data_IF_538242376771
#
_entry.id   IF_538242376771
#
_cell.length_a   1.000
_cell.length_b   1.000
_cell.length_c   1.000
_cell.angle_alpha   90.00
_cell.angle_beta   90.00
_cell.angle_gamma   90.00
#
_symmetry.space_group_name_H-M   'P 1'
#
loop_
_entity.id
_entity.type
_entity.pdbx_description
1 polymer ?
#
# COMPACT_ATOMS: atom_id res chain seq x y z
N UNK A 1 -12.63 33.86 67.94
CA UNK A 1 -11.79 35.00 67.06
C UNK A 1 -10.82 33.70 66.89
N UNK A 2 -10.54 33.48 65.32
CA UNK A 2 -9.87 33.02 64.32
C UNK A 2 -8.06 32.21 64.99
N UNK A 3 -8.17 31.13 65.16
CA UNK A 3 -6.71 31.29 65.55
C UNK A 3 -5.82 30.40 63.93
N UNK A 4 -5.62 31.09 63.38
CA UNK A 4 -4.43 30.65 62.03
C UNK A 4 -3.27 29.33 62.09
N UNK A 5 -3.74 28.50 61.57
CA UNK A 5 -2.80 27.09 61.28
C UNK A 5 -1.87 27.50 60.03
N UNK A 6 -0.49 27.07 60.50
CA UNK A 6 0.13 27.33 59.20
C UNK A 6 0.52 26.00 57.82
N UNK A 7 1.05 26.44 57.14
CA UNK A 7 1.01 25.54 55.72
C UNK A 7 1.89 24.32 55.89
N UNK A 8 1.16 23.41 55.34
CA UNK A 8 1.74 21.93 55.25
C UNK A 8 1.61 21.65 53.20
N UNK A 9 2.79 21.43 53.03
CA UNK A 9 3.72 20.75 51.83
C UNK A 9 2.76 19.93 51.22
N UNK A 10 2.04 20.18 49.93
CA UNK A 10 1.45 19.46 48.61
C UNK A 10 2.77 19.33 47.64
N UNK A 11 2.87 17.84 47.75
CA UNK A 11 3.91 16.99 47.20
C UNK A 11 3.33 16.55 45.75
N UNK A 12 4.11 17.53 45.10
CA UNK A 12 3.90 17.61 43.16
C UNK A 12 3.72 16.19 43.00
N UNK A 13 2.76 16.06 42.81
CA UNK A 13 2.27 14.46 41.46
C UNK A 13 2.52 15.12 39.90
N UNK A 14 3.37 14.50 39.29
CA UNK A 14 4.18 14.48 38.53
C UNK A 14 3.23 13.75 37.57
N UNK A 15 2.01 13.61 37.07
CA UNK A 15 0.57 13.46 36.21
C UNK A 15 1.15 13.47 34.53
N UNK A 16 1.61 12.47 34.06
CA UNK A 16 2.76 12.63 32.70
C UNK A 16 1.42 13.73 31.39
N UNK A 17 2.58 13.87 30.64
CA UNK A 17 2.18 14.33 29.14
C UNK A 17 1.00 14.32 28.74
N UNK A 18 -0.26 14.98 29.09
CA UNK A 18 -1.21 15.09 27.60
C UNK A 18 -0.48 17.02 26.95
N UNK A 19 0.21 16.45 25.79
CA UNK A 19 0.77 16.89 25.00
C UNK A 19 0.17 18.10 24.33
N UNK A 20 0.66 19.19 25.25
CA UNK A 20 0.15 20.88 25.02
C UNK A 20 0.09 21.06 23.26
N UNK A 21 -1.16 21.12 22.63
CA UNK A 21 -1.18 21.24 21.38
C UNK A 21 -0.53 22.40 20.52
N UNK A 22 0.03 22.40 19.15
CA UNK A 22 0.10 24.05 19.01
C UNK A 22 -1.02 24.43 18.91
N UNK A 23 -0.91 25.98 18.90
CA UNK A 23 -2.11 26.73 19.21
C UNK A 23 -2.55 27.81 17.40
N UNK A 24 -2.72 26.33 16.70
CA UNK A 24 -2.95 27.08 15.06
C UNK A 24 -4.32 25.91 14.39
N UNK A 25 -5.07 26.63 14.05
CA UNK A 25 -6.64 26.33 13.16
C UNK A 25 -6.03 24.83 12.41
N UNK A 26 -6.81 23.85 12.59
CA UNK A 26 -6.27 22.61 11.61
C UNK A 26 -6.55 23.11 9.99
N UNK A 27 -5.37 22.99 9.04
CA UNK A 27 -5.70 23.06 7.73
C UNK A 27 -6.02 22.14 6.90
N UNK A 28 -7.16 22.21 6.05
CA UNK A 28 -7.96 21.17 5.83
C UNK A 28 -8.09 21.54 4.25
N UNK A 29 -7.43 20.95 3.43
CA UNK A 29 -7.56 20.83 1.87
C UNK A 29 -8.88 20.18 1.48
N UNK A 30 -9.82 21.10 0.82
CA UNK A 30 -11.34 20.25 0.11
C UNK A 30 -10.93 19.96 -1.87
N UNK A 31 -10.75 18.42 -1.74
CA UNK A 31 -10.67 18.06 -3.04
C UNK A 31 -12.19 17.87 -3.52
N UNK A 32 -12.62 18.26 -4.99
CA UNK A 32 -14.08 17.92 -5.17
C UNK A 32 -13.74 17.84 -6.75
N UNK A 33 -15.15 17.10 -7.38
CA UNK A 33 -15.32 17.21 -8.65
C UNK A 33 -15.98 18.64 -9.35
N UNK A 34 -15.83 19.27 -9.96
CA UNK A 34 -16.71 19.96 -11.01
C UNK A 34 -17.79 19.33 -11.73
N UNK A 35 -18.81 19.22 -10.96
CA UNK A 35 -19.69 18.42 -11.09
C UNK A 35 -20.76 18.91 -12.08
N UNK A 36 -21.26 20.42 -11.46
CA UNK A 36 -22.13 20.95 -11.42
C UNK A 36 -21.92 22.33 -10.38
N UNK A 37 -22.87 23.84 -10.87
CA UNK A 37 -22.61 24.78 -10.07
C UNK A 37 -23.11 24.34 -8.50
N UNK A 38 -24.45 23.92 -8.58
CA UNK A 38 -25.33 23.38 -7.65
C UNK A 38 -23.94 22.88 -6.79
N UNK A 39 -23.11 21.51 -6.89
CA UNK A 39 -22.81 20.72 -6.32
C UNK A 39 -21.06 22.50 -5.90
N UNK A 40 -21.00 22.88 -6.60
CA UNK A 40 -19.77 23.88 -6.28
C UNK A 40 -20.04 24.65 -5.78
N UNK A 41 -21.65 25.39 -5.30
CA UNK A 41 -21.93 25.75 -4.42
C UNK A 41 -22.04 25.30 -3.16
N UNK A 42 -22.34 23.56 -2.62
CA UNK A 42 -22.64 22.84 -1.43
C UNK A 42 -21.07 22.75 -1.35
N UNK A 43 -20.27 22.87 -1.93
CA UNK A 43 -18.84 22.83 -1.56
C UNK A 43 -18.52 24.17 -0.93
N UNK A 44 -18.54 24.90 -1.72
CA UNK A 44 -18.51 26.42 -0.70
C UNK A 44 -19.19 26.67 0.42
N UNK A 45 -20.51 25.95 0.53
CA UNK A 45 -21.02 25.64 1.85
C UNK A 45 -20.44 25.13 2.99
N UNK A 46 -19.44 24.04 2.80
CA UNK A 46 -19.22 22.98 3.44
C UNK A 46 -17.80 24.21 3.98
N UNK A 47 -16.87 24.31 3.28
CA UNK A 47 -16.12 25.16 3.43
C UNK A 47 -16.15 25.86 4.56
N UNK A 48 -17.09 26.74 4.15
CA UNK A 48 -17.56 27.91 4.95
C UNK A 48 -18.00 28.12 6.54
N UNK A 49 -18.47 27.03 6.58
CA UNK A 49 -19.06 26.22 7.79
C UNK A 49 -18.20 25.60 8.59
N UNK A 50 -17.20 24.97 8.04
CA UNK A 50 -15.69 24.71 8.70
C UNK A 50 -14.92 25.62 9.30
N UNK A 51 -14.79 27.06 8.50
CA UNK A 51 -14.22 27.91 8.23
C UNK A 51 -14.40 28.82 9.85
N UNK A 52 -16.02 28.80 9.82
CA UNK A 52 -17.01 29.48 11.00
C UNK A 52 -16.56 29.03 11.82
N UNK A 53 -16.31 27.56 12.34
CA UNK A 53 -15.87 26.72 13.43
C UNK A 53 -14.45 26.49 13.45
N UNK A 54 -13.40 26.75 13.10
CA UNK A 54 -12.49 27.55 13.56
C UNK A 54 -11.30 26.32 13.00
N UNK A 55 -11.39 26.15 11.65
CA UNK A 55 -11.11 25.12 10.58
C UNK A 55 -10.57 26.03 9.73
N UNK A 56 -9.08 26.08 9.22
CA UNK A 56 -8.62 26.66 8.22
C UNK A 56 -8.55 25.92 6.76
N UNK A 57 -10.09 25.67 6.21
CA UNK A 57 -10.60 24.85 5.34
C UNK A 57 -10.42 25.77 3.69
N UNK A 58 -9.87 25.27 2.50
CA UNK A 58 -9.45 25.89 1.30
C UNK A 58 -9.83 24.71 0.40
N UNK A 59 -9.60 25.45 -1.25
CA UNK A 59 -10.02 24.68 -2.00
C UNK A 59 -9.38 25.70 -3.71
N UNK A 60 -9.32 24.67 -4.69
CA UNK A 60 -8.78 25.27 -6.00
C UNK A 60 -8.99 26.55 -6.34
N UNK A 61 -10.75 26.96 -6.19
CA UNK A 61 -11.92 27.44 -6.43
C UNK A 61 -11.08 28.86 -6.03
N UNK A 62 -10.73 29.47 -5.00
CA UNK A 62 -10.12 30.62 -4.31
C UNK A 62 -8.96 31.15 -5.24
N UNK A 63 -8.16 30.27 -5.82
CA UNK A 63 -7.09 30.42 -6.84
C UNK A 63 -7.47 30.64 -8.01
N UNK A 64 -8.64 30.67 -9.00
CA UNK A 64 -9.10 30.63 -10.02
C UNK A 64 -9.03 32.11 -10.73
N UNK A 65 -8.64 32.96 -9.42
CA UNK A 65 -9.32 34.62 -9.73
C UNK A 65 -7.69 35.23 -10.45
N UNK A 66 -6.41 34.12 -10.03
CA UNK A 66 -5.00 34.32 -9.76
C UNK A 66 -4.11 32.88 -10.27
N UNK A 67 -4.22 32.26 -10.92
CA UNK A 67 -4.28 31.42 -11.18
C UNK A 67 -2.22 30.50 -11.34
N UNK A 68 -2.22 29.39 -10.44
CA UNK A 68 -0.74 28.80 -10.55
C UNK A 68 0.01 28.72 -11.74
N UNK A 69 1.04 28.60 -11.75
CA UNK A 69 1.67 28.60 -13.38
C UNK A 69 1.28 27.08 -13.64
N UNK A 70 1.60 26.02 -12.39
CA UNK A 70 0.91 24.69 -13.06
C UNK A 70 -0.19 24.55 -11.72
N UNK A 71 -1.16 23.96 -11.84
CA UNK A 71 -2.18 23.37 -11.13
C UNK A 71 -1.82 22.41 -10.48
N UNK A 72 -1.25 21.17 -11.12
CA UNK A 72 -0.55 19.61 -10.55
C UNK A 72 0.37 20.29 -9.20
N UNK A 73 1.48 20.98 -9.50
CA UNK A 73 2.31 21.33 -8.59
C UNK A 73 2.05 22.09 -7.56
N UNK A 74 1.11 23.19 -7.69
CA UNK A 74 0.38 23.93 -6.39
C UNK A 74 -0.78 22.57 -5.60
N UNK A 75 -1.72 21.37 -6.26
CA UNK A 75 -2.60 20.72 -5.58
C UNK A 75 -1.16 19.68 -5.18
N UNK A 76 -0.44 19.31 -5.59
CA UNK A 76 0.53 19.04 -4.64
C UNK A 76 0.88 19.65 -3.60
N UNK A 77 1.58 20.56 -3.75
CA UNK A 77 1.79 21.93 -2.22
C UNK A 77 0.42 21.62 -1.35
N UNK A 78 -0.42 21.83 -1.83
CA UNK A 78 -2.07 21.96 -0.62
C UNK A 78 -1.65 20.60 0.12
N UNK A 79 -1.74 19.61 -0.83
CA UNK A 79 -2.48 18.36 0.23
C UNK A 79 -0.79 17.99 0.73
N UNK A 80 0.06 18.72 0.95
CA UNK A 80 1.27 18.23 1.63
C UNK A 80 1.36 19.36 2.57
N UNK A 81 0.93 19.90 2.42
CA UNK A 81 0.69 21.25 4.04
C UNK A 81 -0.43 20.92 4.91
N UNK A 82 -1.94 20.42 4.22
CA UNK A 82 -2.67 20.29 4.82
C UNK A 82 -2.64 18.88 6.06
N UNK A 83 -3.37 19.29 7.54
CA UNK A 83 -3.42 18.59 8.20
C UNK A 83 -4.70 17.56 8.03
N UNK A 84 -5.65 17.73 7.08
CA UNK A 84 -6.82 16.96 6.71
C UNK A 84 -7.19 17.03 5.08
N UNK A 85 -7.31 16.58 4.49
CA UNK A 85 -8.29 16.00 2.78
C UNK A 85 -9.33 15.53 2.69
N UNK A 86 -10.12 16.82 2.84
CA UNK A 86 -11.53 16.44 2.43
C UNK A 86 -11.77 15.59 1.08
N UNK A 87 -12.20 14.19 0.88
CA UNK A 87 -12.68 14.19 -0.38
C UNK A 87 -14.19 14.42 -0.42
N UNK A 88 -14.60 15.30 -1.20
CA UNK A 88 -16.14 15.47 -1.52
C UNK A 88 -16.59 14.39 -2.77
N UNK A 89 -17.09 13.24 -2.08
CA UNK A 89 -17.37 12.27 -2.96
C UNK A 89 -18.77 12.26 -3.90
N UNK A 90 -18.90 12.07 -4.72
CA UNK A 90 -19.87 11.84 -6.04
C UNK A 90 -19.87 11.06 -7.06
N UNK A 91 -20.72 10.50 -7.37
CA UNK A 91 -20.65 9.48 -8.72
C UNK A 91 -19.65 9.83 -9.67
N UNK A 92 -19.29 11.30 -10.05
CA UNK A 92 -18.51 12.13 -11.17
C UNK A 92 -17.20 11.49 -10.44
N UNK A 93 -17.52 12.56 -9.15
CA UNK A 93 -15.81 11.93 -8.99
C UNK A 93 -15.22 10.58 -8.64
N UNK A 94 -16.02 9.68 -8.54
CA UNK A 94 -15.68 7.91 -8.64
C UNK A 94 -15.47 7.93 -9.99
N UNK A 95 -15.99 8.35 -11.33
CA UNK A 95 -15.93 7.57 -11.78
C UNK A 95 -14.26 8.33 -12.56
N UNK A 96 -13.99 9.58 -12.04
CA UNK A 96 -12.75 10.39 -12.44
C UNK A 96 -11.68 9.65 -11.48
N UNK A 97 -12.09 9.09 -10.70
CA UNK A 97 -10.67 8.10 -9.42
C UNK A 97 -10.52 7.52 -10.42
N UNK A 98 -11.46 6.09 -10.93
CA UNK A 98 -11.66 4.96 -11.33
C UNK A 98 -10.63 4.82 -12.73
N UNK A 99 -10.23 5.95 -13.18
CA UNK A 99 -10.58 6.56 -14.74
C UNK A 99 -11.30 6.04 -15.43
N UNK A 100 -12.66 6.28 -15.11
CA UNK A 100 -13.67 5.28 -16.30
C UNK A 100 -14.21 6.49 -16.99
N UNK A 101 -13.71 7.59 -17.31
CA UNK A 101 -13.98 9.29 -18.75
C UNK A 101 -13.76 8.80 -19.73
N UNK A 102 -14.48 9.13 -20.71
CA UNK A 102 -13.91 9.37 -21.94
C UNK A 102 -12.73 10.17 -22.27
N UNK A 103 -11.94 10.07 -23.35
CA UNK A 103 -10.57 10.62 -23.50
C UNK A 103 -10.98 12.16 -23.67
N UNK A 104 -10.13 12.92 -22.86
CA UNK A 104 -10.45 14.56 -23.23
C UNK A 104 -11.33 15.25 -22.22
N UNK A 105 -11.96 14.57 -21.31
CA UNK A 105 -12.69 15.49 -20.11
C UNK A 105 -11.69 14.64 -18.91
N UNK A 106 -11.54 16.09 -18.22
CA UNK A 106 -11.23 15.85 -16.88
C UNK A 106 -9.86 15.31 -16.35
N UNK A 107 -8.71 16.61 -16.93
CA UNK A 107 -7.24 16.55 -16.95
C UNK A 107 -7.09 16.33 -15.42
N UNK A 108 -7.71 17.00 -14.40
CA UNK A 108 -7.04 17.63 -12.95
C UNK A 108 -6.91 16.31 -12.25
N UNK A 109 -8.50 15.03 -12.27
CA UNK A 109 -8.52 14.49 -10.93
C UNK A 109 -8.03 12.69 -11.71
N UNK A 110 -7.31 12.45 -12.84
CA UNK A 110 -6.39 11.34 -13.05
C UNK A 110 -4.91 11.57 -12.41
N UNK A 111 -4.92 12.62 -11.36
CA UNK A 111 -3.00 12.50 -10.95
C UNK A 111 -3.32 12.56 -9.56
N UNK A 112 -4.50 12.77 -9.22
CA UNK A 112 -4.57 13.24 -7.89
C UNK A 112 -5.46 11.60 -6.98
N UNK A 113 -6.11 11.02 -7.54
CA UNK A 113 -6.38 9.44 -7.74
C UNK A 113 -4.83 8.48 -7.19
N UNK A 114 -4.44 8.78 -8.31
CA UNK A 114 -2.59 7.82 -7.90
C UNK A 114 -2.33 8.63 -6.34
N UNK A 115 -1.83 9.80 -6.35
CA UNK A 115 -1.14 10.13 -5.34
C UNK A 115 -2.34 9.65 -3.98
N UNK A 116 -3.42 10.17 -3.48
CA UNK A 116 -4.22 9.92 -2.86
C UNK A 116 -4.35 8.46 -2.58
N UNK A 117 -4.00 7.75 -3.53
CA UNK A 117 -4.13 6.40 -3.07
C UNK A 117 -3.10 6.12 -2.47
N UNK A 118 -1.60 6.31 -3.37
CA UNK A 118 0.07 6.56 -2.99
C UNK A 118 -0.02 6.70 -1.51
N UNK A 119 -0.73 7.85 -0.80
CA UNK A 119 0.00 8.18 0.29
C UNK A 119 -1.31 7.76 1.34
N UNK A 120 -2.53 7.41 1.12
CA UNK A 120 -3.23 6.25 2.23
C UNK A 120 -2.86 4.93 2.05
N UNK A 121 -1.66 4.31 1.03
CA UNK A 121 -1.26 3.45 1.40
C UNK A 121 0.29 2.91 1.73
N UNK A 122 1.22 4.33 1.65
CA UNK A 122 2.16 4.53 1.74
C UNK A 122 3.01 5.52 2.96
N UNK A 123 1.96 6.22 3.23
CA UNK A 123 2.41 7.11 4.91
C UNK A 123 2.28 6.07 5.89
N UNK A 124 3.81 6.19 6.59
CA UNK A 124 4.01 6.04 7.57
C UNK A 124 3.49 7.09 8.78
N UNK A 125 2.50 7.93 8.51
CA UNK A 125 1.41 8.71 9.43
C UNK A 125 0.82 7.90 10.15
N UNK A 126 0.52 7.91 11.72
CA UNK A 126 -0.08 7.16 12.32
C UNK A 126 -1.64 7.24 12.39
N UNK A 127 -1.81 8.93 11.58
CA UNK A 127 -3.37 9.30 11.28
C UNK A 127 -3.38 9.61 10.00
N UNK A 128 -4.69 8.80 9.29
CA UNK A 128 -5.27 9.02 7.86
C UNK A 128 -5.53 10.57 7.90
N UNK A 129 -5.04 11.04 6.77
CA UNK A 129 -5.40 12.34 6.67
C UNK A 129 -6.38 12.77 5.39
N UNK A 130 -6.88 11.57 4.50
CA UNK A 130 -7.85 11.99 3.62
C UNK A 130 -9.31 11.10 4.24
N UNK A 131 -10.06 12.13 4.22
CA UNK A 131 -11.49 11.79 4.86
C UNK A 131 -12.39 11.92 3.59
N UNK A 132 -13.47 10.71 3.41
CA UNK A 132 -14.32 11.25 2.49
C UNK A 132 -15.71 11.79 2.97
N UNK A 133 -16.27 12.58 2.11
CA UNK A 133 -18.01 13.37 2.73
C UNK A 133 -18.40 13.12 1.72
N UNK A 134 -19.64 12.97 1.83
CA UNK A 134 -20.74 12.72 1.03
C UNK A 134 -21.86 14.08 1.64
N UNK A 135 -22.83 14.37 0.40
CA UNK A 135 -23.83 15.54 0.80
C UNK A 135 -25.26 14.65 0.73
N UNK A 136 -24.98 13.00 0.33
CA UNK A 136 -26.11 12.19 0.54
C UNK A 136 -26.19 10.95 0.78
N UNK A 137 -26.94 9.88 1.46
CA UNK A 137 -26.76 8.92 2.19
C UNK A 137 -26.46 7.65 0.95
N UNK A 138 -26.84 8.25 -0.22
CA UNK A 138 -27.33 7.66 -1.56
C UNK A 138 -25.49 7.56 -2.02
N UNK A 139 -24.75 8.42 -2.07
CA UNK A 139 -23.47 9.02 -2.69
C UNK A 139 -22.39 8.46 -1.74
N UNK A 140 -22.65 7.30 -0.56
CA UNK A 140 -21.65 6.43 -0.03
C UNK A 140 -21.50 5.55 -1.24
N UNK A 141 -21.97 5.12 -2.20
CA UNK A 141 -22.06 3.86 -2.48
C UNK A 141 -21.10 4.29 -3.49
N UNK A 142 -20.66 5.48 -4.14
CA UNK A 142 -19.39 6.06 -5.06
C UNK A 142 -17.97 6.07 -4.18
N UNK A 143 -17.89 5.92 -2.99
CA UNK A 143 -16.41 6.26 -2.16
C UNK A 143 -15.93 5.43 -2.86
N UNK A 144 -14.14 5.27 -3.49
CA UNK A 144 -13.33 4.84 -3.91
C UNK A 144 -13.01 3.71 -2.75
N UNK A 145 -12.52 2.35 -3.22
CA UNK A 145 -12.45 1.48 -2.27
C UNK A 145 -11.31 1.58 -1.57
N UNK A 146 -10.23 3.05 -1.72
CA UNK A 146 -8.95 2.76 -0.97
C UNK A 146 -9.86 3.73 0.07
N UNK A 147 -11.00 5.09 -0.18
CA UNK A 147 -11.28 5.89 1.23
C UNK A 147 -12.38 5.38 1.56
N UNK A 148 -13.11 4.49 1.42
CA UNK A 148 -14.14 3.36 2.33
C UNK A 148 -13.58 2.72 3.09
N UNK A 149 -12.02 2.90 3.70
CA UNK A 149 -11.25 2.05 4.84
C UNK A 149 -11.15 3.45 5.67
N UNK A 150 -11.61 3.88 5.51
CA UNK A 150 -11.65 5.41 6.33
C UNK A 150 -12.36 6.04 6.94
N UNK A 151 -12.88 6.95 8.10
CA UNK A 151 -13.91 7.74 8.30
C UNK A 151 -14.33 7.93 7.39
N UNK A 152 -15.68 7.97 6.97
CA UNK A 152 -16.46 9.11 6.61
C UNK A 152 -17.66 9.52 7.10
N UNK A 153 -17.92 10.81 6.32
CA UNK A 153 -19.37 11.60 7.10
C UNK A 153 -20.03 11.85 5.79
N UNK A 154 -21.29 11.75 6.57
CA UNK A 154 -22.42 12.66 5.72
C UNK A 154 -22.77 13.88 6.31
N UNK A 155 -22.38 14.95 4.89
CA UNK A 155 -22.57 16.34 5.39
C UNK A 155 -24.18 16.72 5.05
N UNK A 156 -25.06 17.21 5.31
CA UNK A 156 -26.57 17.37 5.05
C UNK A 156 -26.62 18.78 5.09
N UNK A 157 -26.56 19.18 3.55
CA UNK A 157 -26.54 21.07 3.46
C UNK A 157 -27.49 21.45 4.67
N UNK A 158 -27.06 22.99 5.20
CA UNK A 158 -27.94 23.23 6.23
C UNK A 158 -28.49 22.60 7.34
N UNK A 159 -28.02 21.45 7.40
CA UNK A 159 -27.93 20.79 8.59
C UNK A 159 -26.76 20.67 9.84
N UNK A 160 -26.75 21.81 10.82
CA UNK A 160 -25.45 21.92 11.57
C UNK A 160 -25.19 20.53 12.40
N UNK A 161 -25.89 20.06 12.63
CA UNK A 161 -25.72 18.17 13.48
C UNK A 161 -25.52 17.61 12.82
N UNK A 162 -25.54 17.60 11.15
CA UNK A 162 -24.51 16.79 10.61
C UNK A 162 -23.13 16.75 10.50
N UNK A 163 -22.84 18.39 10.93
CA UNK A 163 -21.62 18.47 10.61
C UNK A 163 -20.48 17.88 11.88
N UNK A 164 -21.64 18.53 12.92
CA UNK A 164 -20.47 18.08 14.29
C UNK A 164 -20.10 16.65 14.27
N UNK A 165 -20.16 15.72 13.79
CA UNK A 165 -19.28 14.32 13.61
C UNK A 165 -17.77 14.71 13.35
N UNK A 166 -18.00 15.20 12.07
CA UNK A 166 -16.49 16.13 11.29
C UNK A 166 -15.68 16.78 11.91
N UNK A 167 -16.76 18.04 12.81
CA UNK A 167 -15.79 18.84 13.28
C UNK A 167 -15.15 18.08 14.12
N UNK A 168 -15.65 17.39 15.52
CA UNK A 168 -14.85 16.82 16.49
C UNK A 168 -13.56 15.56 15.95
N UNK A 169 -14.17 15.59 14.25
CA UNK A 169 -12.40 14.48 14.11
C UNK A 169 -11.33 15.71 13.71
N UNK A 170 -11.86 16.45 12.85
CA UNK A 170 -11.04 17.70 12.48
C UNK A 170 -10.36 18.20 13.68
N UNK A 171 -10.77 18.37 14.55
CA UNK A 171 -10.13 19.51 16.01
C UNK A 171 -9.85 17.95 17.05
N UNK A 172 -9.63 17.18 16.87
CA UNK A 172 -9.51 15.76 17.65
C UNK A 172 -10.19 15.63 18.93
N UNK A 173 -11.85 16.17 18.92
CA UNK A 173 -12.12 16.14 20.15
C UNK A 173 -13.37 15.40 19.82
N UNK A 174 -13.22 14.22 20.71
CA UNK A 174 -14.03 12.83 20.94
C UNK A 174 -14.86 13.15 21.72
N UNK A 175 -16.32 12.60 21.35
CA UNK A 175 -17.82 13.30 22.06
C UNK A 175 -17.38 12.29 23.35
N UNK A 176 -16.52 11.27 23.66
CA UNK A 176 -16.62 10.43 24.97
C UNK A 176 -14.97 10.19 25.02
N UNK A 177 -14.84 10.45 26.24
CA UNK A 177 -13.23 10.45 26.70
C UNK A 177 -13.42 9.42 28.34
N UNK A 178 -12.34 8.31 27.61
CA UNK A 178 -12.55 7.49 28.84
C UNK A 178 -12.24 7.73 30.09
N UNK A 179 -13.00 7.35 30.78
CA UNK A 179 -12.13 7.34 32.35
C UNK A 179 -11.37 6.84 32.30
N UNK A 180 -10.73 7.39 33.71
CA UNK A 180 -9.37 7.08 34.53
C UNK A 180 -9.48 5.51 34.79
N UNK A 181 -8.39 5.01 34.50
CA UNK A 181 -7.90 3.80 34.76
C UNK A 181 -8.04 3.28 36.33
N UNK A 182 -9.00 2.49 36.70
CA UNK A 182 -9.60 2.30 37.97
C UNK A 182 -7.96 1.00 38.07
N UNK A 183 -8.16 0.73 39.86
CA UNK A 183 -7.26 -0.90 40.04
C UNK A 183 -7.90 -1.74 39.57
N UNK A 184 -7.59 -2.82 38.84
CA UNK A 184 -8.45 -3.88 38.82
C UNK A 184 -8.54 -4.56 40.15
N UNK A 185 -9.85 -5.12 40.00
CA UNK A 185 -10.43 -6.17 41.26
C UNK A 185 -9.37 -7.74 41.33
N UNK A 186 -9.01 -8.23 42.59
CA UNK A 186 -8.60 -9.39 42.79
C UNK A 186 -9.19 -10.60 42.34
N UNK A 187 -8.75 -10.63 40.99
CA UNK A 187 -10.02 -12.12 40.79
C UNK A 187 -9.33 -13.58 40.36
N UNK A 188 -8.24 -13.74 41.84
CA UNK A 188 -7.26 -14.88 41.46
C UNK A 188 -8.54 -15.98 41.39
N UNK A 189 -8.46 -17.28 40.95
CA UNK A 189 -9.20 -18.19 41.57
C UNK A 189 -8.01 -19.01 41.66
N UNK A 190 -8.61 -19.83 43.17
CA UNK A 190 -7.33 -20.98 43.70
C UNK A 190 -7.72 -22.32 42.73
N UNK A 191 -6.52 -22.23 41.96
CA UNK A 191 -5.98 -23.57 42.04
C UNK A 191 -4.40 -23.73 41.04
N UNK A 192 -3.69 -24.39 41.86
CA UNK A 192 -2.18 -25.15 40.82
C UNK A 192 -1.39 -24.30 41.06
N UNK A 193 -0.37 -23.80 41.50
CA UNK A 193 1.04 -23.55 41.20
C UNK A 193 1.65 -24.39 40.51
N UNK A 194 2.38 -24.36 39.48
CA UNK A 194 3.19 -24.72 38.54
C UNK A 194 3.87 -23.29 38.15
N UNK A 195 4.94 -23.21 39.32
CA UNK A 195 5.97 -22.10 39.21
C UNK A 195 6.70 -22.21 37.50
N UNK A 196 6.39 -21.55 36.81
CA UNK A 196 7.41 -21.14 35.59
C UNK A 196 8.98 -20.05 36.38
N UNK A 197 9.93 -20.05 35.70
CA UNK A 197 10.69 -19.66 36.06
C UNK A 197 10.62 -18.11 36.21
N UNK A 198 10.70 -17.17 36.94
CA UNK A 198 10.09 -15.73 37.07
C UNK A 198 11.72 -15.26 36.39
N UNK A 199 12.94 -15.47 35.95
CA UNK A 199 13.93 -15.16 35.87
C UNK A 199 14.03 -15.03 34.15
N UNK A 200 12.93 -15.66 33.42
CA UNK A 200 12.89 -16.01 31.86
C UNK A 200 12.56 -14.71 31.04
N UNK A 201 11.28 -14.30 31.93
CA UNK A 201 10.47 -13.07 31.18
C UNK A 201 11.37 -11.97 30.37
N UNK A 202 12.23 -11.39 31.21
CA UNK A 202 12.75 -10.41 30.54
C UNK A 202 13.90 -10.41 29.51
N UNK A 203 14.31 -11.92 29.26
CA UNK A 203 14.88 -11.97 28.03
C UNK A 203 13.95 -12.44 26.35
N UNK A 204 12.84 -12.56 26.65
CA UNK A 204 11.76 -12.28 25.76
C UNK A 204 11.09 -11.04 25.24
N UNK A 205 11.31 -10.35 26.29
CA UNK A 205 11.08 -8.68 26.24
C UNK A 205 12.32 -8.05 26.28
N UNK A 206 13.76 -8.59 26.43
CA UNK A 206 14.69 -7.97 25.87
C UNK A 206 14.58 -8.18 24.14
N UNK A 207 14.67 -9.31 23.63
CA UNK A 207 14.86 -9.73 22.33
C UNK A 207 13.42 -8.58 21.32
N UNK A 208 12.49 -8.73 21.85
CA UNK A 208 11.47 -7.65 21.52
C UNK A 208 11.95 -6.22 21.18
N UNK A 209 12.23 -6.26 22.18
CA UNK A 209 12.77 -4.64 22.19
C UNK A 209 14.53 -4.52 21.22
N UNK A 210 15.18 -5.94 21.14
CA UNK A 210 16.23 -6.00 20.34
C UNK A 210 15.48 -5.65 18.78
N UNK A 211 14.21 -6.27 18.49
CA UNK A 211 13.69 -6.67 16.92
C UNK A 211 13.44 -5.34 15.93
N UNK A 212 13.44 -4.03 17.12
CA UNK A 212 13.31 -2.94 16.86
C UNK A 212 14.55 -2.17 15.66
N UNK A 213 15.62 -2.72 16.02
CA UNK A 213 16.99 -2.21 15.53
C UNK A 213 17.97 -3.46 15.22
N UNK A 214 17.34 -4.43 15.05
CA UNK A 214 18.05 -5.78 14.89
C UNK A 214 17.05 -7.29 14.85
N UNK A 215 15.67 -7.46 13.86
CA UNK A 215 14.93 -8.27 13.43
C UNK A 215 16.05 -9.43 13.75
N UNK A 216 16.62 -9.96 12.78
CA UNK A 216 17.44 -10.96 12.70
C UNK A 216 18.17 -11.51 13.38
N UNK A 217 18.34 -10.36 14.77
CA UNK A 217 19.79 -11.04 15.75
C UNK A 217 18.49 -11.44 16.62
N UNK A 218 17.43 -10.57 17.04
CA UNK A 218 16.23 -10.93 18.00
C UNK A 218 15.82 -12.18 17.05
N UNK A 219 15.79 -12.54 16.53
CA UNK A 219 14.96 -13.91 15.97
C UNK A 219 15.78 -15.23 16.82
N UNK A 220 17.72 -14.73 16.03
CA UNK A 220 18.41 -15.78 17.00
C UNK A 220 18.06 -15.88 17.95
N UNK A 221 17.95 -15.00 19.11
CA UNK A 221 18.06 -14.70 20.23
C UNK A 221 16.87 -15.64 21.21
N UNK A 222 15.50 -15.29 19.97
CA UNK A 222 14.64 -16.02 21.20
C UNK A 222 14.76 -17.68 20.47
N UNK A 223 15.18 -17.93 19.18
CA UNK A 223 15.38 -19.00 18.66
C UNK A 223 16.20 -19.96 19.81
N UNK A 224 17.81 -19.56 20.60
CA UNK A 224 18.29 -20.14 21.35
C UNK A 224 18.05 -20.69 23.00
N UNK A 225 16.66 -19.55 22.90
CA UNK A 225 15.84 -19.84 24.18
C UNK A 225 15.00 -20.61 24.30
N UNK A 226 13.88 -21.27 22.65
CA UNK A 226 13.29 -22.21 23.11
C UNK A 226 13.28 -23.51 23.39
N UNK A 227 14.48 -24.27 23.47
CA UNK A 227 15.05 -25.51 24.21
C UNK A 227 14.86 -25.13 25.72
N UNK A 228 15.19 -23.81 26.40
CA UNK A 228 14.81 -24.09 27.62
C UNK A 228 13.49 -23.66 28.17
N UNK A 229 12.65 -23.20 27.53
CA UNK A 229 11.49 -22.54 27.56
C UNK A 229 10.39 -24.36 27.20
N UNK A 230 9.34 -23.54 27.93
CA UNK A 230 8.10 -24.78 28.11
C UNK A 230 6.55 -24.04 27.94
N UNK A 231 5.71 -24.97 28.12
CA UNK A 231 4.66 -24.19 28.28
C UNK A 231 4.06 -22.55 27.47
N UNK A 232 3.61 -22.48 28.63
CA UNK A 232 2.83 -20.77 27.57
C UNK A 232 4.32 -19.49 27.36
N UNK A 233 5.14 -19.65 27.91
CA UNK A 233 6.81 -19.09 27.73
C UNK A 233 7.07 -19.18 26.46
N UNK A 234 7.23 -21.11 26.39
CA UNK A 234 7.47 -20.99 24.78
C UNK A 234 6.57 -20.58 23.09
N UNK A 235 5.49 -20.40 23.74
CA UNK A 235 4.69 -19.99 23.11
C UNK A 235 4.23 -19.46 22.96
N UNK A 236 5.07 -18.11 23.77
CA UNK A 236 5.09 -16.33 23.58
C UNK A 236 6.87 -16.36 22.50
N UNK A 237 7.17 -17.13 23.02
CA UNK A 237 8.40 -16.66 21.84
C UNK A 237 8.33 -17.29 20.60
N UNK A 238 7.64 -18.26 20.45
CA UNK A 238 6.94 -18.52 18.65
C UNK A 238 6.43 -17.43 18.65
N UNK A 239 5.51 -16.92 19.25
CA UNK A 239 4.56 -16.31 18.63
C UNK A 239 5.37 -14.79 18.40
N UNK A 240 6.13 -14.54 19.05
CA UNK A 240 7.49 -13.05 18.80
C UNK A 240 8.23 -13.55 17.63
N UNK A 241 8.50 -14.77 17.21
CA UNK A 241 9.27 -15.12 16.15
C UNK A 241 8.42 -15.02 15.23
N UNK A 242 7.07 -15.60 14.99
CA UNK A 242 6.01 -15.17 13.90
C UNK A 242 6.15 -13.36 13.90
N UNK A 243 5.41 -13.02 14.89
CA UNK A 243 5.33 -11.58 14.56
C UNK A 243 6.59 -10.83 14.11
N UNK A 244 7.75 -11.20 14.15
CA UNK A 244 9.27 -10.65 13.61
C UNK A 244 8.89 -10.77 12.13
N UNK A 245 9.38 -12.32 12.32
CA UNK A 245 9.34 -12.67 10.47
C UNK A 245 8.22 -12.24 9.64
N UNK A 246 6.83 -11.66 9.86
CA UNK A 246 5.78 -11.27 9.13
C UNK A 246 6.52 -9.91 9.04
N UNK A 247 6.63 -9.11 10.02
CA UNK A 247 7.26 -7.90 9.88
C UNK A 247 8.33 -8.06 9.24
N UNK A 248 8.89 -8.54 8.65
CA UNK A 248 10.23 -8.72 7.94
C UNK A 248 9.50 -8.82 6.22
N UNK A 249 8.39 -8.96 6.02
CA UNK A 249 8.04 -10.06 5.19
C UNK A 249 8.42 -11.68 4.77
N UNK A 250 9.19 -12.31 5.85
CA UNK A 250 8.95 -13.70 5.33
C UNK A 250 8.09 -14.40 6.30
N UNK A 251 6.83 -14.33 5.35
CA UNK A 251 5.89 -15.48 5.60
C UNK A 251 5.45 -17.36 6.42
N UNK A 252 6.35 -17.67 5.30
CA UNK A 252 6.26 -18.99 5.42
C UNK A 252 7.17 -19.70 6.90
N UNK A 253 8.16 -18.60 7.59
CA UNK A 253 9.19 -19.01 8.85
C UNK A 253 7.81 -18.43 9.45
N UNK A 254 6.95 -17.53 9.64
CA UNK A 254 5.83 -16.94 10.47
C UNK A 254 5.04 -17.96 10.65
N UNK A 255 4.25 -18.39 9.18
CA UNK A 255 3.31 -19.09 9.76
C UNK A 255 3.88 -20.81 10.80
N UNK A 256 4.88 -21.41 10.47
CA UNK A 256 5.39 -22.19 11.18
C UNK A 256 6.01 -21.75 12.52
N UNK A 257 5.83 -20.84 13.16
CA UNK A 257 6.54 -19.82 14.70
C UNK A 257 5.27 -20.20 15.03
N UNK A 258 4.11 -19.51 14.30
CA UNK A 258 2.83 -19.67 14.67
C UNK A 258 1.90 -20.61 14.98
N UNK A 259 2.05 -21.71 14.04
CA UNK A 259 1.80 -22.91 14.33
C UNK A 259 2.39 -23.49 15.51
N UNK A 260 3.36 -23.43 16.32
CA UNK A 260 4.83 -24.35 16.80
C UNK A 260 4.28 -23.25 18.33
N UNK A 261 3.59 -21.92 18.59
CA UNK A 261 2.96 -21.17 19.30
C UNK A 261 1.76 -22.01 20.15
N UNK A 262 0.92 -22.48 18.46
CA UNK A 262 -0.25 -22.96 19.41
C UNK A 262 -0.02 -24.25 19.87
N UNK A 263 0.99 -24.90 19.11
CA UNK A 263 1.42 -26.85 19.60
C UNK A 263 1.65 -26.86 21.37
N UNK A 264 2.40 -25.36 21.23
CA UNK A 264 3.54 -25.17 23.11
C UNK A 264 2.41 -24.85 24.26
N UNK A 265 1.42 -25.15 24.28
CA UNK A 265 0.35 -24.96 25.20
C UNK A 265 0.14 -23.53 25.83
N UNK A 266 -0.29 -22.75 24.55
CA UNK A 266 -0.12 -21.01 25.10
C UNK A 266 -1.06 -20.89 25.72
N UNK A 267 -0.77 -19.93 27.04
CA UNK A 267 -1.84 -18.78 27.66
C UNK A 267 -2.88 -18.19 26.59
N UNK A 268 -4.36 -18.24 27.32
CA UNK A 268 -5.58 -17.20 25.98
C UNK A 268 -5.17 -16.42 25.24
N UNK A 269 -4.34 -15.55 25.73
CA UNK A 269 -3.65 -14.25 24.86
C UNK A 269 -2.94 -14.71 23.74
N UNK A 270 -1.33 -15.07 24.52
CA UNK A 270 -1.06 -15.88 23.36
C UNK A 270 -1.77 -16.43 22.35
N UNK A 271 -2.65 -17.88 22.44
CA UNK A 271 -3.30 -18.23 21.66
C UNK A 271 -4.00 -17.62 20.83
N UNK A 272 -5.17 -16.25 21.14
CA UNK A 272 -5.76 -15.40 20.41
C UNK A 272 -5.05 -15.10 19.12
N UNK A 273 -3.44 -14.28 19.41
CA UNK A 273 -2.93 -13.86 19.19
C UNK A 273 -2.43 -14.73 17.70
N UNK A 274 -1.75 -15.65 18.30
CA UNK A 274 -0.85 -16.96 17.23
C UNK A 274 -2.18 -17.41 16.69
N UNK A 275 -3.69 -17.75 16.49
CA UNK A 275 -4.37 -17.80 15.96
C UNK A 275 -4.48 -16.82 14.63
N UNK A 276 -4.96 -15.51 15.53
CA UNK A 276 -5.46 -14.51 14.35
C UNK A 276 -4.16 -13.96 13.17
N UNK A 277 -2.65 -13.87 13.65
CA UNK A 277 -1.85 -13.92 13.24
C UNK A 277 -1.50 -15.36 11.65
N UNK A 278 -1.51 -16.23 12.24
CA UNK A 278 -1.75 -17.81 11.71
C UNK A 278 -2.55 -16.89 10.26
N UNK A 279 -4.12 -17.28 10.56
CA UNK A 279 -5.05 -16.89 9.68
C UNK A 279 -4.67 -15.51 8.59
N UNK A 280 -4.12 -14.96 8.90
CA UNK A 280 -3.37 -13.37 8.33
C UNK A 280 -2.74 -13.92 7.24
N UNK A 281 -1.55 -14.47 7.73
CA UNK A 281 -0.49 -14.93 7.13
C UNK A 281 -0.90 -16.14 6.15
N UNK A 282 -1.84 -17.34 6.46
CA UNK A 282 -2.62 -18.13 5.61
C UNK A 282 -3.14 -17.46 4.36
N UNK A 283 -4.13 -16.39 4.77
CA UNK A 283 -5.04 -15.56 3.66
C UNK A 283 -3.78 -14.86 2.77
N UNK A 284 -2.63 -14.09 3.72
CA UNK A 284 -2.03 -13.63 2.18
C UNK A 284 -0.99 -14.75 1.17
N UNK A 285 -0.77 -16.03 1.88
CA UNK A 285 -0.44 -16.68 0.90
C UNK A 285 -0.64 -17.06 0.22
N UNK A 286 -2.31 -17.80 0.46
CA UNK A 286 -3.38 -17.98 -0.29
C UNK A 286 -3.54 -17.38 -1.88
N UNK A 287 -3.84 -15.67 -1.05
CA UNK A 287 -4.01 -14.71 -2.13
C UNK A 287 -2.59 -14.48 -3.04
N UNK A 288 -1.39 -15.22 -2.44
CA UNK A 288 -0.30 -14.98 -3.58
C UNK A 288 -0.12 -16.14 -4.97
N UNK A 289 -0.89 -17.53 -4.14
CA UNK A 289 -0.39 -18.62 -4.58
C UNK A 289 -1.42 -19.19 -5.36
N UNK A 290 -2.82 -19.14 -5.23
CA UNK A 290 -4.24 -19.23 -5.54
C UNK A 290 -4.05 -19.43 -6.93
N UNK A 291 -5.28 -20.13 -7.44
CA UNK A 291 -5.51 -19.84 -9.47
C UNK A 291 -6.17 -18.98 -9.43
N UNK A 292 -5.60 -18.27 -10.47
CA UNK A 292 -5.41 -16.53 -10.88
C UNK A 292 -5.34 -15.58 -9.86
N UNK A 293 -4.39 -15.68 -8.72
CA UNK A 293 -3.56 -14.78 -8.34
C UNK A 293 -2.53 -14.59 -9.08
N UNK A 294 -1.92 -13.47 -8.60
CA UNK A 294 -0.75 -12.95 -9.18
C UNK A 294 0.68 -13.96 -9.58
N UNK A 295 1.19 -14.71 -8.62
CA UNK A 295 2.38 -16.22 -9.08
C UNK A 295 1.54 -16.73 -10.30
N UNK A 296 0.20 -16.95 -10.06
CA UNK A 296 -0.72 -18.21 -11.50
C UNK A 296 -0.27 -17.60 -12.97
N UNK A 297 -0.42 -15.87 -12.70
CA UNK A 297 -1.02 -15.32 -14.05
C UNK A 297 0.82 -15.00 -14.52
N UNK A 298 1.75 -14.54 -13.71
CA UNK A 298 2.78 -14.40 -14.16
C UNK A 298 3.66 -16.22 -14.70
N UNK A 299 2.90 -17.32 -14.56
CA UNK A 299 3.53 -18.35 -14.89
C UNK A 299 2.82 -18.65 -16.07
N UNK A 300 1.68 -18.59 -16.50
CA UNK A 300 0.97 -18.37 -17.59
C UNK A 300 0.73 -17.54 -18.55
N UNK A 301 1.76 -16.28 -18.02
CA UNK A 301 2.29 -15.61 -19.13
C UNK A 301 3.51 -16.19 -19.76
N UNK A 302 4.50 -16.56 -18.92
CA UNK A 302 5.73 -16.92 -19.36
C UNK A 302 5.43 -18.32 -20.25
N UNK A 303 4.66 -19.19 -19.72
CA UNK A 303 4.31 -20.26 -21.00
C UNK A 303 3.44 -19.79 -21.87
N UNK A 304 2.44 -19.17 -21.85
CA UNK A 304 2.11 -18.42 -23.16
C UNK A 304 2.92 -18.06 -23.93
N UNK A 305 4.03 -17.34 -23.87
CA UNK A 305 5.57 -17.09 -24.60
C UNK A 305 6.09 -18.20 -25.17
N UNK A 306 6.44 -18.69 -24.30
CA UNK A 306 7.21 -20.62 -24.78
C UNK A 306 6.59 -20.82 -25.42
N UNK A 307 4.98 -21.01 -25.79
CA UNK A 307 4.33 -22.13 -26.30
C UNK A 307 3.69 -21.45 -28.24
N UNK A 308 4.73 -20.25 -27.91
CA UNK A 308 4.33 -19.65 -29.26
C UNK A 308 2.71 -18.86 -29.16
N UNK A 309 2.10 -18.43 -28.13
CA UNK A 309 0.64 -18.30 -27.69
C UNK A 309 0.34 -16.48 -27.27
N UNK A 310 1.05 -15.76 -28.42
CA UNK A 310 1.00 -14.06 -28.13
C UNK A 310 -0.06 -13.79 -28.12
N UNK A 311 -1.40 -14.07 -28.45
CA UNK A 311 -2.65 -13.59 -28.22
C UNK A 311 -2.96 -13.66 -26.67
N UNK A 312 -2.27 -15.08 -26.26
CA UNK A 312 -2.62 -14.80 -24.67
C UNK A 312 -1.82 -14.39 -23.86
N UNK A 313 -0.76 -13.92 -24.29
CA UNK A 313 0.09 -13.59 -23.56
C UNK A 313 0.05 -12.31 -23.13
N UNK A 314 -0.62 -11.67 -24.86
CA UNK A 314 -1.24 -9.98 -24.84
C UNK A 314 -2.18 -10.28 -23.75
N UNK A 315 -3.27 -10.67 -24.13
CA UNK A 315 -4.42 -10.73 -22.78
C UNK A 315 -4.40 -10.79 -21.42
N UNK A 316 -3.10 -11.24 -20.95
CA UNK A 316 -2.14 -11.03 -19.75
C UNK A 316 -2.00 -9.85 -19.34
N UNK A 317 -1.79 -9.21 -20.01
CA UNK A 317 -0.81 -7.68 -19.68
C UNK A 317 -2.03 -6.70 -19.53
N UNK A 318 -1.43 -5.62 -19.02
CA UNK A 318 -2.49 -4.65 -18.79
C UNK A 318 -2.68 -3.34 -19.83
N UNK A 319 -3.48 -3.14 -19.76
CA UNK A 319 -4.08 -1.89 -20.89
C UNK A 319 -3.06 -0.96 -21.09
N UNK A 320 -2.03 -0.32 -19.98
CA UNK A 320 -1.43 0.68 -19.88
C UNK A 320 0.52 -0.19 -20.54
N UNK A 321 0.21 -1.43 -20.35
CA UNK A 321 1.54 -1.87 -20.44
C UNK A 321 1.38 -2.27 -21.95
N UNK A 322 0.28 -2.79 -22.59
CA UNK A 322 0.25 -2.67 -24.17
C UNK A 322 0.66 -1.64 -24.91
N UNK A 323 0.07 -0.76 -24.03
CA UNK A 323 0.36 0.88 -24.29
C UNK A 323 1.90 1.48 -24.59
N UNK A 324 2.59 1.13 -23.47
CA UNK A 324 3.56 1.59 -23.68
C UNK A 324 4.81 0.54 -24.23
N UNK A 325 4.15 -0.68 -24.42
CA UNK A 325 5.17 -1.61 -25.50
C UNK A 325 4.96 -1.27 -26.86
N UNK A 326 3.32 -0.69 -27.07
CA UNK A 326 3.01 -0.24 -28.45
C UNK A 326 4.40 0.84 -28.81
N UNK A 327 4.18 1.87 -28.23
CA UNK A 327 4.62 3.03 -27.94
C UNK A 327 5.95 2.87 -28.37
N UNK A 328 6.58 1.65 -27.40
CA UNK A 328 8.33 1.27 -27.59
C UNK A 328 8.55 1.02 -29.00
N UNK A 329 7.79 0.37 -29.22
CA UNK A 329 8.41 -0.32 -30.52
C UNK A 329 7.87 0.84 -31.70
N UNK A 330 6.56 1.62 -31.81
CA UNK A 330 6.78 2.86 -32.56
C UNK A 330 7.73 3.63 -32.64
N UNK A 331 7.74 3.46 -31.55
CA UNK A 331 9.53 5.03 -31.13
C UNK A 331 10.60 4.41 -32.05
N UNK A 332 10.87 2.91 -31.72
CA UNK A 332 12.44 2.70 -32.41
C UNK A 332 12.46 2.56 -33.71
N UNK A 333 10.80 2.30 -34.45
CA UNK A 333 10.89 2.16 -35.80
C UNK A 333 10.57 3.37 -36.31
N UNK A 334 10.21 4.29 -35.51
CA UNK A 334 9.10 5.31 -36.29
C UNK A 334 10.21 6.73 -38.15
N UNK A 335 11.29 5.86 -38.26
CA UNK A 335 11.85 6.43 -39.54
C UNK A 335 11.80 5.52 -40.52
N UNK A 336 11.04 3.91 -39.93
CA UNK A 336 10.82 2.89 -41.50
C UNK A 336 9.81 3.44 -41.74
N UNK A 337 10.09 3.02 -43.19
CA UNK A 337 8.82 3.47 -44.38
C UNK A 337 7.27 3.21 -44.43
N UNK A 338 7.70 1.57 -44.01
CA UNK A 338 6.07 1.82 -43.65
C UNK A 338 5.22 1.41 -42.35
N UNK A 339 5.84 2.05 -41.83
CA UNK A 339 5.50 3.21 -40.51
C UNK A 339 5.71 4.76 -40.24
N UNK A 340 6.24 5.07 -40.93
CA UNK A 340 6.26 6.74 -41.14
C UNK A 340 5.07 7.27 -41.48
N UNK A 341 4.07 7.03 -42.55
CA UNK A 341 2.77 7.65 -43.03
C UNK A 341 1.85 7.40 -42.14
N UNK A 342 2.04 6.73 -41.01
CA UNK A 342 0.86 6.80 -39.87
C UNK A 342 0.60 7.52 -38.68
N UNK A 343 -0.51 8.07 -38.36
CA UNK A 343 -0.31 9.01 -36.88
C UNK A 343 0.22 8.18 -36.22
N UNK A 344 1.39 8.32 -34.97
CA UNK A 344 1.75 7.52 -34.09
C UNK A 344 0.94 7.12 -33.16
N UNK A 345 0.04 8.64 -32.94
CA UNK A 345 -1.06 8.05 -31.10
C UNK A 345 -1.94 7.08 -31.77
N UNK A 346 -2.75 7.26 -33.06
CA UNK A 346 -3.90 6.76 -33.58
C UNK A 346 -3.33 5.34 -33.61
N UNK A 347 -2.20 4.95 -34.13
CA UNK A 347 -1.85 3.76 -34.38
C UNK A 347 -0.85 3.23 -33.19
N UNK A 348 -1.15 3.66 -32.15
CA UNK A 348 -0.51 3.07 -30.58
C UNK A 348 -1.42 2.59 -29.78
N UNK A 349 -2.82 3.41 -29.82
CA UNK A 349 -4.38 3.33 -29.67
C UNK A 349 -4.74 1.89 -30.06
N UNK A 350 -4.89 1.94 -31.65
CA UNK A 350 -5.42 0.75 -32.36
C UNK A 350 -4.19 -0.56 -32.54
N UNK A 351 -3.15 -0.56 -32.10
CA UNK A 351 -2.03 -1.78 -31.76
C UNK A 351 -2.07 -2.04 -30.21
N UNK A 352 -2.47 -1.05 -29.24
CA UNK A 352 -2.59 -1.58 -27.65
C UNK A 352 -4.08 -2.44 -27.13
N UNK A 353 -5.27 -2.21 -28.55
CA UNK A 353 -6.15 -2.65 -28.04
C UNK A 353 -6.01 -4.65 -27.33
N UNK A 354 -6.77 -5.22 -26.70
CA UNK A 354 -7.25 -6.62 -26.46
C UNK A 354 -6.82 -7.19 -27.92
N UNK A 355 -7.57 -7.09 -28.88
CA UNK A 355 -7.45 -7.50 -29.87
C UNK A 355 -7.34 -6.68 -31.05
N UNK A 356 -5.78 -6.34 -31.68
CA UNK A 356 -5.75 -4.90 -32.46
C UNK A 356 -6.08 -5.79 -33.71
N UNK A 357 -6.58 -4.49 -33.96
CA UNK A 357 -6.90 -4.47 -35.61
C UNK A 357 -6.21 -3.47 -36.11
N UNK A 358 -5.22 -4.14 -36.67
CA UNK A 358 -4.41 -3.22 -38.05
C UNK A 358 -3.76 -3.55 -38.76
N UNK A 359 -2.75 -3.32 -39.99
CA UNK A 359 -2.20 -3.70 -40.63
C UNK A 359 -1.26 -4.32 -40.14
N UNK A 360 -0.32 -3.67 -39.01
CA UNK A 360 0.76 -3.53 -38.44
C UNK A 360 0.72 -4.46 -37.36
N UNK A 361 -0.38 -5.21 -37.52
CA UNK A 361 -0.67 -6.00 -35.73
C UNK A 361 0.31 -7.31 -35.65
N UNK A 362 0.06 -7.94 -37.34
CA UNK A 362 1.27 -9.18 -37.36
C UNK A 362 2.54 -8.41 -37.30
N UNK A 363 3.03 -7.73 -37.67
CA UNK A 363 4.56 -7.35 -37.53
C UNK A 363 5.09 -6.91 -36.11
N UNK A 364 4.02 -6.23 -35.76
CA UNK A 364 4.29 -6.14 -34.34
C UNK A 364 3.99 -6.79 -33.18
N UNK A 365 3.24 -8.09 -33.76
CA UNK A 365 2.86 -9.08 -32.84
C UNK A 365 4.07 -10.04 -32.88
N UNK A 366 4.77 -10.09 -33.79
CA UNK A 366 6.24 -10.86 -34.17
C UNK A 366 7.36 -10.65 -33.39
N UNK A 367 7.42 -9.27 -33.73
CA UNK A 367 8.61 -8.59 -32.51
C UNK A 367 8.89 -8.34 -31.51
N UNK A 368 7.19 -8.55 -31.01
CA UNK A 368 7.52 -8.26 -29.42
C UNK A 368 7.34 -9.40 -28.64
N UNK A 369 6.65 -11.36 -29.53
CA UNK A 369 6.69 -12.46 -29.00
C UNK A 369 8.29 -12.50 -29.15
N UNK A 370 9.10 -12.28 -30.56
CA UNK A 370 10.67 -12.44 -30.27
C UNK A 370 11.53 -11.80 -29.02
N UNK A 371 10.99 -10.52 -28.55
CA UNK A 371 11.28 -9.46 -27.51
C UNK A 371 11.35 -10.36 -26.33
N UNK A 372 9.63 -11.05 -25.88
CA UNK A 372 9.72 -12.08 -24.73
C UNK A 372 10.49 -13.18 -24.96
N UNK A 373 10.41 -13.57 -25.90
CA UNK A 373 11.24 -15.13 -26.40
C UNK A 373 12.92 -14.88 -25.28
N UNK A 374 13.24 -14.17 -26.10
CA UNK A 374 14.75 -13.18 -25.87
C UNK A 374 14.76 -12.92 -24.12
N UNK A 375 13.97 -11.64 -23.37
CA UNK A 375 13.93 -11.78 -22.17
C UNK A 375 13.80 -13.01 -21.29
N UNK A 376 12.84 -13.95 -21.42
CA UNK A 376 12.44 -15.24 -20.92
C UNK A 376 12.73 -16.35 -21.34
N UNK A 377 13.77 -16.22 -21.88
CA UNK A 377 14.66 -17.61 -22.48
C UNK A 377 15.20 -18.18 -20.99
N UNK A 378 15.68 -18.21 -20.26
CA UNK A 378 16.33 -18.77 -18.91
C UNK A 378 15.22 -19.30 -17.97
N UNK A 379 14.12 -18.94 -18.18
CA UNK A 379 13.16 -19.93 -17.39
C UNK A 379 12.78 -20.93 -18.02
N UNK A 380 13.07 -21.84 -17.21
CA UNK A 380 12.16 -23.26 -17.46
C UNK A 380 11.35 -23.66 -16.02
N UNK A 381 10.85 -24.96 -16.38
CA UNK A 381 10.34 -25.77 -15.25
C UNK A 381 10.88 -26.20 -13.92
N UNK A 382 11.73 -25.36 -13.81
CA UNK A 382 12.59 -25.74 -12.39
C UNK A 382 12.63 -24.65 -11.83
N UNK A 383 12.09 -23.69 -12.30
CA UNK A 383 11.77 -21.92 -11.65
C UNK A 383 10.70 -22.19 -10.76
N UNK A 384 11.15 -21.42 -9.57
CA UNK A 384 9.56 -21.54 -8.83
C UNK A 384 9.41 -19.86 -8.48
N UNK A 385 8.40 -19.41 -7.77
CA UNK A 385 8.47 -18.30 -7.16
C UNK A 385 8.89 -17.80 -5.84
N UNK A 386 9.04 -17.07 -5.72
CA UNK A 386 9.87 -16.55 -3.94
C UNK A 386 8.11 -16.84 -3.22
N UNK A 387 8.56 -17.09 -2.20
CA UNK A 387 7.16 -17.78 -0.99
C UNK A 387 6.56 -16.19 -0.79
N UNK A 388 7.65 -15.50 -0.51
CA UNK A 388 7.32 -14.22 0.53
C UNK A 388 6.11 -13.35 -0.66
N UNK A 389 5.00 -12.96 -0.85
CA UNK A 389 4.66 -11.79 -1.12
C UNK A 389 4.66 -11.17 -1.12
N UNK A 390 5.05 -9.60 -2.05
CA UNK A 390 5.41 -8.60 -1.93
C UNK A 390 4.62 -7.30 -2.66
N UNK A 391 3.62 -7.31 -2.38
CA UNK A 391 2.29 -6.49 -2.35
C UNK A 391 2.95 -4.98 -2.03
N UNK A 392 2.49 -4.02 -3.26
CA UNK A 392 3.29 -2.53 -3.31
C UNK A 392 1.22 -1.70 -3.55
N UNK A 393 1.25 -1.45 -2.37
CA UNK A 393 -0.43 -0.74 -2.01
C UNK A 393 -1.27 -2.13 -1.97
N UNK A 394 -2.44 -1.49 -3.08
CA UNK A 394 -3.28 -2.43 -2.62
C UNK A 394 -3.34 -3.72 -4.25
N UNK A 395 -3.36 -2.89 -5.06
CA UNK A 395 -3.49 -3.82 -6.37
C UNK A 395 -2.53 -3.60 -6.89
N UNK A 396 -1.12 -3.62 -6.63
CA UNK A 396 0.28 -3.93 -7.06
C UNK A 396 0.80 -5.42 -6.01
N UNK A 397 1.68 -6.04 -6.73
CA UNK A 397 2.24 -7.18 -6.01
C UNK A 397 3.61 -7.50 -6.72
N UNK A 398 4.39 -7.52 -6.54
CA UNK A 398 6.08 -8.19 -7.31
C UNK A 398 6.25 -9.45 -7.05
N UNK A 399 5.83 -9.85 -8.16
CA UNK A 399 6.27 -11.92 -8.34
C UNK A 399 7.70 -11.98 -8.83
N UNK A 400 8.40 -13.02 -7.96
CA UNK A 400 9.58 -12.25 -8.39
C UNK A 400 10.34 -14.47 -8.86
N UNK A 401 10.40 -14.71 -10.08
CA UNK A 401 10.63 -15.83 -10.51
C UNK A 401 12.55 -16.00 -10.33
N UNK A 402 12.58 -17.49 -9.62
CA UNK A 402 13.75 -17.52 -9.80
C UNK A 402 14.56 -18.82 -10.18
N UNK A 403 15.27 -19.69 -10.45
CA UNK A 403 15.48 -21.03 -10.07
C UNK A 403 15.90 -21.45 -8.66
N UNK A 404 15.08 -22.50 -9.18
CA UNK A 404 14.90 -23.14 -7.28
C UNK A 404 15.37 -25.08 -7.86
N UNK A 405 15.79 -25.23 -9.24
CA UNK A 405 15.54 -26.71 -8.86
C UNK A 405 14.90 -27.71 -8.89
N UNK A 406 13.59 -27.22 -8.68
CA UNK A 406 12.52 -27.87 -8.56
C UNK A 406 12.05 -28.35 -7.06
N UNK A 407 13.04 -27.87 -5.91
CA UNK A 407 13.14 -27.79 -4.45
C UNK A 407 12.79 -26.63 -4.29
N UNK A 408 12.22 -26.79 -2.44
CA UNK A 408 12.48 -25.51 -1.72
C UNK A 408 13.68 -24.84 -1.43
N UNK A 409 14.08 -24.14 -1.95
CA UNK A 409 15.45 -23.45 -1.31
C UNK A 409 15.14 -22.02 -0.88
N UNK A 410 15.78 -21.72 0.56
CA UNK A 410 15.70 -20.82 1.03
C UNK A 410 17.23 -19.54 0.53
N UNK A 411 16.77 -18.45 0.30
CA UNK A 411 17.81 -17.99 0.06
C UNK A 411 17.92 -16.78 1.14
N UNK A 412 19.41 -17.18 1.18
CA UNK A 412 20.05 -15.79 2.60
C UNK A 412 21.09 -15.70 1.86
N UNK A 413 21.86 -14.39 2.72
CA UNK A 413 22.94 -13.79 2.51
C UNK A 413 23.84 -14.63 2.08
N UNK A 414 24.15 -15.83 2.47
CA UNK A 414 25.30 -16.83 2.02
C UNK A 414 24.83 -17.34 0.37
N UNK A 415 23.83 -17.39 -0.15
CA UNK A 415 23.00 -18.22 -1.64
C UNK A 415 24.13 -17.17 -2.51
N UNK A 416 24.31 -15.94 -2.05
CA UNK A 416 24.87 -14.78 -3.58
C UNK A 416 23.81 -13.91 -4.23
N UNK A 417 24.38 -13.31 -5.58
CA UNK A 417 23.27 -12.76 -6.58
C UNK A 417 22.79 -13.79 -7.11
N UNK A 418 21.48 -14.45 -7.12
CA UNK A 418 20.69 -15.26 -7.97
C UNK A 418 20.03 -14.21 -9.24
N UNK A 419 20.19 -15.04 -10.48
CA UNK A 419 19.01 -14.52 -11.15
C UNK A 419 17.66 -14.55 -11.01
N UNK A 420 17.20 -13.51 -11.48
CA UNK A 420 15.60 -13.24 -11.21
C UNK A 420 15.06 -12.73 -11.78
N UNK A 421 13.61 -12.83 -12.30
CA UNK A 421 13.02 -12.63 -13.10
C UNK A 421 11.53 -11.81 -12.23
N UNK A 422 11.48 -10.35 -12.36
CA UNK A 422 10.80 -9.56 -11.58
C UNK A 422 9.11 -9.80 -12.49
N UNK A 423 8.22 -9.47 -11.87
CA UNK A 423 6.69 -9.19 -12.69
C UNK A 423 6.09 -8.22 -11.85
N UNK A 424 6.01 -7.32 -11.88
CA UNK A 424 5.06 -6.63 -11.12
C UNK A 424 3.98 -6.40 -11.84
N UNK A 425 2.64 -6.96 -11.10
CA UNK A 425 1.36 -7.78 -11.48
C UNK A 425 0.71 -6.01 -10.91
N UNK A 426 -0.50 -6.23 -11.55
CA UNK A 426 -1.41 -4.90 -11.16
C UNK A 426 -2.86 -5.98 -10.89
N UNK A 427 -3.65 -5.89 -10.25
CA UNK A 427 -5.38 -6.48 -10.10
C UNK A 427 -5.68 -5.42 -10.43
N UNK A 428 -6.92 -5.68 -11.60
CA UNK A 428 -7.97 -4.70 -12.15
C UNK A 428 -9.16 -5.93 -12.29
N UNK A 429 -9.47 -5.08 -11.78
CA UNK A 429 -11.65 -5.40 -11.60
C UNK A 429 -11.36 -7.11 -11.00
N UNK A 430 -10.73 -7.78 -10.16
CA UNK A 430 -10.24 -8.88 -9.78
C UNK A 430 -9.54 -9.75 -9.96
N UNK A 431 -9.38 -9.45 -11.17
CA UNK A 431 -8.07 -10.32 -12.31
C UNK A 431 -7.01 -9.90 -12.51
N UNK A 432 -5.56 -10.68 -11.85
CA UNK A 432 -4.37 -9.90 -12.11
C UNK A 432 -3.86 -10.09 -13.40
N UNK A 433 -3.06 -9.34 -13.56
CA UNK A 433 -2.18 -8.82 -14.82
C UNK A 433 -0.97 -8.11 -14.66
N UNK A 434 0.07 -8.42 -15.99
CA UNK A 434 0.90 -7.90 -15.56
C UNK A 434 1.49 -6.87 -16.46
N UNK A 435 1.72 -5.94 -14.78
CA UNK A 435 1.96 -4.59 -15.50
C UNK A 435 3.28 -3.93 -16.13
N UNK A 436 4.32 -4.55 -14.98
CA UNK A 436 5.64 -4.54 -15.39
C UNK A 436 6.21 -5.73 -15.28
N UNK A 437 8.10 -5.95 -16.43
CA UNK A 437 8.41 -6.75 -16.15
C UNK A 437 10.13 -6.19 -15.27
N UNK A 438 9.82 -5.21 -14.42
CA UNK A 438 10.43 -4.86 -13.48
C UNK A 438 10.00 -4.16 -12.79
N UNK A 439 10.62 -4.16 -11.30
CA UNK A 439 10.20 -3.36 -10.32
C UNK A 439 10.10 -1.80 -10.82
N UNK A 440 9.09 -0.80 -11.30
CA UNK A 440 9.10 -0.20 -12.03
C UNK A 440 7.54 0.22 -12.53
N UNK A 441 6.57 1.27 -12.55
CA UNK A 441 5.94 1.60 -12.45
C UNK A 441 5.97 2.24 -14.50
N UNK A 442 5.44 1.02 -15.25
CA UNK A 442 5.30 1.69 -16.96
C UNK A 442 4.71 2.93 -17.16
N UNK A 443 5.42 4.24 -18.06
CA UNK A 443 4.88 5.61 -18.05
C UNK A 443 4.32 5.62 -19.96
N UNK A 444 3.15 5.37 -20.03
CA UNK A 444 2.86 5.78 -21.62
C UNK A 444 3.36 7.46 -22.31
N UNK A 445 3.88 7.77 -23.08
CA UNK A 445 5.06 8.78 -23.80
C UNK A 445 5.58 8.56 -25.05
N UNK A 446 6.19 9.44 -25.36
CA UNK A 446 6.76 9.03 -27.03
C UNK A 446 8.60 9.92 -26.73
N UNK A 447 9.40 9.32 -26.20
CA UNK A 447 9.27 7.81 -25.86
C UNK A 447 8.71 7.52 -24.24
N UNK A 448 8.33 6.70 -24.34
CA UNK A 448 7.44 5.87 -23.17
C UNK A 448 8.72 5.47 -22.40
N UNK A 449 8.36 5.58 -21.06
CA UNK A 449 9.43 5.57 -19.63
C UNK A 449 8.82 4.70 -18.49
N UNK A 450 9.57 4.74 -17.55
CA UNK A 450 9.40 4.09 -16.66
C UNK A 450 9.94 4.81 -15.14
N UNK A 451 9.23 4.57 -13.95
CA UNK A 451 9.31 4.72 -12.53
C UNK A 451 9.75 3.57 -11.89
N UNK A 452 10.78 3.48 -11.11
CA UNK A 452 11.34 2.83 -10.29
C UNK A 452 10.88 2.68 -9.19
N UNK A 453 10.61 1.81 -8.37
CA UNK A 453 9.93 1.60 -7.03
C UNK A 453 11.08 1.14 -6.22
N UNK A 454 11.40 2.02 -4.95
CA UNK A 454 12.04 1.84 -4.06
C UNK A 454 12.24 0.42 -3.79
N UNK A 455 13.12 0.23 -3.17
CA UNK A 455 13.83 -1.27 -2.50
C UNK A 455 12.83 -1.29 -1.89
N UNK A 456 13.21 -0.16 -0.84
CA UNK A 456 12.30 -0.35 0.82
C UNK A 456 10.58 -0.45 0.48
N UNK A 457 10.45 -0.28 -0.53
CA UNK A 457 8.96 -1.10 -1.06
C UNK A 457 9.02 -2.10 -1.80
N UNK A 458 9.81 -2.82 -2.97
CA UNK A 458 9.42 -3.91 -3.37
C UNK A 458 10.11 -5.13 -2.70
N UNK A 459 10.64 -4.78 -1.60
CA UNK A 459 11.83 -5.40 -0.73
C UNK A 459 12.90 -6.43 -1.51
N UNK A 460 12.75 -5.65 -2.92
CA UNK A 460 13.84 -6.78 -3.99
C UNK A 460 14.79 -5.48 -4.25
N UNK A 461 16.14 -5.78 -4.57
CA UNK A 461 17.31 -5.23 -4.43
C UNK A 461 18.16 -5.52 -5.92
N UNK A 462 18.00 -5.15 -6.82
CA UNK A 462 18.74 -5.68 -8.38
C UNK A 462 20.07 -5.66 -8.06
N UNK A 463 20.80 -6.83 -8.20
CA UNK A 463 22.21 -6.51 -8.23
C UNK A 463 23.20 -6.13 -9.33
N UNK A 464 23.60 -4.78 -8.93
CA UNK A 464 24.56 -3.97 -10.12
C UNK A 464 25.74 -5.30 -10.44
N UNK A 465 25.52 -5.16 -11.65
CA UNK A 465 26.62 -6.08 -12.06
C UNK A 465 28.26 -5.87 -11.54
N UNK A 466 28.67 -5.99 -10.88
CA UNK A 466 30.08 -5.99 -10.66
C UNK A 466 31.03 -6.04 -11.77
N UNK A 467 31.34 -4.91 -12.12
CA UNK A 467 31.83 -4.48 -13.95
C UNK A 467 31.64 -4.00 -14.87
N UNK A 468 31.66 -2.97 -14.19
CA UNK A 468 32.09 -1.57 -15.06
C UNK A 468 32.54 -0.75 -14.20
N UNK A 469 34.23 -0.86 -14.67
CA UNK A 469 34.83 0.27 -14.34
C UNK A 469 34.54 1.64 -15.67
N UNK A 470 34.20 2.52 -14.65
CA UNK A 470 33.86 4.07 -15.47
C UNK A 470 35.07 4.37 -16.32
N UNK A 471 33.79 4.58 -17.82
CA UNK A 471 34.75 5.48 -18.82
C UNK A 471 34.56 6.84 -17.94
N UNK A 472 35.46 7.49 -17.42
CA UNK A 472 35.72 8.84 -16.94
C UNK A 472 36.20 9.68 -18.00
N UNK A 473 35.62 10.81 -18.10
CA UNK A 473 35.93 11.87 -19.77
C UNK A 473 37.06 11.32 -20.37
N UNK A 474 36.80 12.21 -21.49
CA UNK A 474 37.61 12.78 -22.07
C UNK A 474 37.01 12.77 -23.62
#
# INVERSE_FOLDING_TARGET
MCRKIPATRSRTLRTGGMAMRSNSAPRVFVSYSHDSNEHRQRVLGLIQALRRNGIDAWADFFEESKPPAMWPAWMRTQVGEADYVLTVITETYARRYNQQEEPGVGAGVRWEATLITADIYFSTSKQIKYIPVVFSAEDTRHIPTPLNLTNKYLVVPDDDSSLLPLLRHLLQSPEFVPAQLGEAPDLSSSDGVLTADPAIEPHIASALQLSKQNPTKAIDTLTALLDSLRGSQRAAAYCAIGEINQRMGFWAPALTAYQRALESNPDKKTAAVSAHNLRAALAGMETHFRDGGPVDTANKFVQAVKKNKMDRAWNLLTPTLRLVLVQAWVWANKDHPNLAPYNREELAKSLSTIKPNHKLTKDFMATQLGEFKSSFSSIDETWGAASNPRPIGIDYELVVLSPTGGDIVIFDERTGPIQTSPFLMKQIMGQWRVHSFSPSYPIPGWPPSREEIPAEMSNYVIAKPTGARGAEDD
#
